data_IF_671469454233
#
_entry.id   IF_671469454233
#
_cell.length_a   1.000
_cell.length_b   1.000
_cell.length_c   1.000
_cell.angle_alpha   90.00
_cell.angle_beta   90.00
_cell.angle_gamma   90.00
#
_symmetry.space_group_name_H-M   'P 1'
#
loop_
_entity.id
_entity.type
_entity.pdbx_description
1 polymer ?
#
# COMPACT_ATOMS: atom_id res chain seq x y z
N UNK A 1 -12.45 -14.16 -29.19
CA UNK A 1 -13.84 -14.13 -28.91
C UNK A 1 -14.41 -12.85 -29.13
N UNK A 2 -15.60 -12.94 -30.40
CA UNK A 2 -15.97 -11.87 -30.98
C UNK A 2 -16.98 -10.76 -30.32
N UNK A 3 -17.20 -9.73 -29.49
CA UNK A 3 -18.06 -8.92 -29.32
C UNK A 3 -18.96 -8.72 -29.32
N UNK A 4 -19.67 -9.96 -30.63
CA UNK A 4 -21.38 -9.98 -31.27
C UNK A 4 -21.18 -11.15 -31.75
N UNK A 5 -20.55 -11.80 -30.39
CA UNK A 5 -21.12 -13.54 -30.80
C UNK A 5 -22.42 -13.73 -29.79
N UNK A 6 -23.51 -14.05 -30.40
CA UNK A 6 -24.76 -13.99 -29.92
C UNK A 6 -25.07 -14.92 -29.06
N UNK A 7 -24.45 -15.88 -28.43
CA UNK A 7 -24.43 -16.88 -27.93
C UNK A 7 -24.26 -16.52 -26.05
N UNK A 8 -23.65 -15.32 -26.19
CA UNK A 8 -23.11 -15.10 -24.93
C UNK A 8 -24.07 -14.65 -23.60
N UNK A 9 -24.48 -15.49 -22.49
CA UNK A 9 -24.88 -15.43 -21.91
C UNK A 9 -24.70 -14.65 -20.79
N UNK A 10 -26.46 -14.07 -20.60
CA UNK A 10 -27.28 -12.64 -19.86
C UNK A 10 -25.74 -12.28 -18.76
N UNK A 11 -25.38 -13.22 -18.38
CA UNK A 11 -24.22 -12.96 -16.89
C UNK A 11 -23.14 -12.68 -17.53
N UNK A 12 -22.34 -12.90 -18.23
CA UNK A 12 -21.84 -12.89 -19.25
C UNK A 12 -21.14 -11.57 -19.92
N UNK A 13 -22.49 -11.34 -20.48
CA UNK A 13 -22.64 -9.91 -20.99
C UNK A 13 -22.66 -8.81 -19.94
N UNK A 14 -23.18 -8.79 -19.36
CA UNK A 14 -23.02 -8.01 -17.95
C UNK A 14 -22.31 -7.76 -17.01
N UNK A 15 -21.53 -8.91 -17.08
CA UNK A 15 -19.44 -8.68 -16.61
C UNK A 15 -18.73 -7.98 -17.51
N UNK A 16 -18.96 -8.14 -19.03
CA UNK A 16 -18.25 -7.32 -19.53
C UNK A 16 -18.49 -5.80 -20.11
N UNK A 17 -19.77 -5.62 -19.74
CA UNK A 17 -20.26 -4.35 -19.64
C UNK A 17 -19.66 -3.63 -18.60
N UNK A 18 -19.77 -4.21 -17.49
CA UNK A 18 -19.15 -3.63 -16.29
C UNK A 18 -17.65 -3.52 -16.38
N UNK A 19 -17.09 -4.42 -16.85
CA UNK A 19 -15.34 -4.15 -17.58
C UNK A 19 -15.02 -2.92 -18.06
N UNK A 20 -16.06 -3.07 -19.08
CA UNK A 20 -16.03 -1.70 -20.36
C UNK A 20 -16.20 -0.31 -19.42
N UNK A 21 -17.47 -0.41 -18.72
CA UNK A 21 -17.60 0.89 -18.23
C UNK A 21 -17.10 0.91 -17.13
N UNK A 22 -16.32 0.26 -16.66
CA UNK A 22 -14.78 0.29 -15.75
C UNK A 22 -13.29 1.17 -16.03
N UNK A 23 -13.62 0.66 -17.57
CA UNK A 23 -12.76 1.41 -18.58
C UNK A 23 -12.06 2.83 -18.43
N UNK A 24 -10.98 3.18 -17.46
CA UNK A 24 -10.50 4.35 -17.80
C UNK A 24 -10.85 5.44 -19.20
N UNK A 25 -11.50 6.20 -19.24
CA UNK A 25 -11.78 6.85 -20.38
C UNK A 25 -10.90 8.30 -20.55
N UNK A 26 -10.29 8.62 -19.54
CA UNK A 26 -9.94 10.37 -19.42
C UNK A 26 -8.57 9.58 -18.86
N UNK A 27 -7.05 9.45 -19.58
CA UNK A 27 -6.04 9.23 -18.68
C UNK A 27 -5.63 10.43 -17.96
N UNK A 28 -5.72 10.80 -16.78
CA UNK A 28 -5.67 12.13 -16.26
C UNK A 28 -4.14 11.92 -15.87
N UNK A 29 -3.82 10.67 -15.38
CA UNK A 29 -1.83 10.17 -15.38
C UNK A 29 -1.27 9.74 -16.50
N UNK A 30 -0.63 10.53 -17.56
CA UNK A 30 0.15 9.98 -18.13
C UNK A 30 1.08 8.83 -17.47
N UNK A 31 1.15 7.92 -18.55
CA UNK A 31 2.12 6.12 -17.91
C UNK A 31 3.25 6.09 -18.91
N UNK A 32 4.20 6.20 -18.11
CA UNK A 32 5.56 5.60 -19.10
C UNK A 32 5.76 4.31 -19.68
N UNK A 33 5.25 3.58 -18.93
CA UNK A 33 5.07 2.21 -19.50
C UNK A 33 4.13 2.24 -20.97
N UNK A 34 3.04 2.00 -20.65
CA UNK A 34 1.91 2.54 -22.03
C UNK A 34 2.40 3.18 -23.01
N UNK A 35 2.56 4.34 -22.79
CA UNK A 35 3.57 5.19 -24.15
C UNK A 35 4.55 4.53 -24.61
N UNK A 36 5.73 3.72 -23.74
CA UNK A 36 6.70 3.10 -24.13
C UNK A 36 6.11 2.05 -24.61
N UNK A 37 4.86 0.78 -24.69
CA UNK A 37 4.29 -0.06 -25.45
C UNK A 37 4.21 0.74 -26.86
N UNK A 38 3.77 1.91 -27.13
CA UNK A 38 3.21 2.88 -28.18
C UNK A 38 4.43 3.25 -28.83
N UNK A 39 5.64 3.05 -28.65
CA UNK A 39 6.74 3.56 -29.52
C UNK A 39 7.16 4.80 -29.22
N UNK A 40 6.65 5.38 -27.92
CA UNK A 40 7.23 6.91 -27.80
C UNK A 40 7.91 6.97 -26.13
N UNK A 41 8.54 7.23 -26.11
CA UNK A 41 9.18 7.66 -24.81
C UNK A 41 9.80 8.88 -24.06
N UNK A 42 8.64 9.15 -23.17
CA UNK A 42 8.27 10.35 -22.40
C UNK A 42 9.33 10.18 -21.22
N UNK A 43 10.66 10.65 -21.38
CA UNK A 43 11.38 10.20 -19.97
C UNK A 43 10.97 11.29 -19.39
N UNK A 44 10.73 12.69 -19.05
CA UNK A 44 9.98 13.79 -18.73
C UNK A 44 8.60 13.07 -17.21
N UNK A 45 8.34 12.00 -17.53
CA UNK A 45 7.22 11.10 -16.77
C UNK A 45 8.25 10.52 -15.71
N UNK A 46 9.23 10.12 -15.60
CA UNK A 46 10.29 9.72 -14.97
C UNK A 46 12.00 10.42 -14.67
N UNK A 47 12.08 11.34 -15.21
CA UNK A 47 13.40 12.31 -14.77
C UNK A 47 12.85 14.00 -14.88
N UNK A 48 13.78 14.31 -13.81
CA UNK A 48 14.23 13.63 -12.51
C UNK A 48 13.76 12.94 -11.25
N UNK A 49 14.29 11.92 -11.10
CA UNK A 49 12.88 11.05 -9.98
C UNK A 49 12.82 11.69 -8.88
N UNK A 50 11.88 11.53 -8.73
CA UNK A 50 10.66 12.29 -7.33
C UNK A 50 11.47 11.67 -6.63
N UNK A 51 11.78 13.18 -5.43
CA UNK A 51 12.44 13.39 -4.03
C UNK A 51 11.40 13.12 -3.22
N UNK A 52 11.30 12.95 -2.12
CA UNK A 52 10.41 13.57 -1.40
C UNK A 52 11.04 14.50 -0.77
N UNK A 53 10.16 15.45 0.24
CA UNK A 53 10.33 17.40 0.26
C UNK A 53 11.02 16.61 2.07
N UNK A 54 11.71 17.62 2.28
CA UNK A 54 12.65 17.56 3.76
C UNK A 54 12.11 17.36 4.82
N UNK A 55 10.37 17.83 4.76
CA UNK A 55 9.29 17.74 5.78
C UNK A 55 8.99 16.57 5.84
N UNK A 56 8.48 16.08 4.47
CA UNK A 56 7.90 14.42 4.85
C UNK A 56 8.94 13.69 5.42
N UNK A 57 10.18 13.65 4.89
CA UNK A 57 11.62 12.98 5.39
C UNK A 57 11.30 13.19 6.71
N UNK A 58 11.31 14.24 7.13
CA UNK A 58 11.54 14.21 9.41
C UNK A 58 10.12 13.85 9.24
N UNK A 59 8.98 13.99 8.46
CA UNK A 59 8.19 13.16 9.61
C UNK A 59 8.19 11.38 9.54
N UNK A 60 8.63 10.91 8.50
CA UNK A 60 9.16 9.66 8.23
C UNK A 60 10.29 9.37 9.13
N UNK A 61 11.50 10.04 9.40
CA UNK A 61 12.59 9.61 10.53
C UNK A 61 12.07 9.09 11.89
N UNK A 62 11.55 10.32 12.50
CA UNK A 62 10.86 10.05 13.97
C UNK A 62 9.88 9.16 13.61
N UNK A 63 9.09 8.56 13.27
CA UNK A 63 8.98 7.38 12.96
C UNK A 63 9.41 5.86 13.46
N UNK A 64 10.29 6.01 12.20
CA UNK A 64 11.35 4.70 11.38
C UNK A 64 11.88 4.79 13.03
N UNK A 65 12.93 6.08 13.81
CA UNK A 65 13.34 5.99 14.61
C UNK A 65 12.65 5.15 15.98
N UNK A 66 11.17 5.00 16.22
CA UNK A 66 10.30 4.71 17.09
C UNK A 66 10.24 3.03 17.02
N UNK A 67 10.08 2.93 15.48
CA UNK A 67 9.75 1.78 15.24
C UNK A 67 10.91 0.34 15.17
N UNK A 68 12.09 1.45 15.18
CA UNK A 68 13.29 0.76 15.24
C UNK A 68 13.42 0.31 16.20
N UNK A 69 13.67 1.42 17.53
CA UNK A 69 14.32 0.56 19.34
C UNK A 69 13.04 0.22 19.65
N UNK A 70 12.05 0.08 19.20
CA UNK A 70 10.66 -1.10 19.31
C UNK A 70 10.75 -2.33 18.90
N UNK A 71 11.16 -2.66 17.63
CA UNK A 71 11.51 -3.86 17.11
C UNK A 71 12.51 -4.42 17.78
N UNK A 72 13.61 -3.69 18.02
CA UNK A 72 15.20 -4.09 18.86
C UNK A 72 14.68 -4.49 20.15
N UNK A 73 14.42 -4.01 20.97
CA UNK A 73 13.78 -4.43 22.42
C UNK A 73 12.78 -5.62 22.47
N UNK A 74 11.73 -5.69 21.49
CA UNK A 74 10.60 -6.73 21.45
C UNK A 74 10.18 -7.43 20.44
N UNK A 75 11.13 -7.64 19.53
CA UNK A 75 10.72 -8.72 18.24
C UNK A 75 11.68 -9.61 18.37
N UNK A 76 11.61 -10.92 18.09
CA UNK A 76 12.05 -11.86 18.04
C UNK A 76 11.43 -12.79 16.62
N UNK A 77 12.55 -12.43 15.56
CA UNK A 77 12.00 -13.41 14.12
C UNK A 77 12.48 -14.48 14.26
N UNK A 78 13.24 -15.22 15.18
CA UNK A 78 13.62 -16.44 15.30
C UNK A 78 12.67 -17.31 16.28
N UNK A 79 11.94 -16.42 17.01
CA UNK A 79 10.80 -17.13 17.78
C UNK A 79 9.64 -17.12 16.41
N UNK A 80 9.45 -15.76 15.81
CA UNK A 80 7.81 -16.16 14.95
C UNK A 80 7.95 -17.19 14.39
N UNK A 81 8.98 -17.43 13.16
CA UNK A 81 9.59 -18.21 12.85
C UNK A 81 9.37 -19.93 13.35
N UNK A 82 9.98 -19.74 14.14
CA UNK A 82 9.72 -21.45 14.80
C UNK A 82 8.17 -21.85 15.32
N UNK A 83 7.29 -20.72 15.75
CA UNK A 83 5.99 -20.83 16.15
C UNK A 83 5.56 -20.76 15.47
N UNK A 84 5.27 -19.73 14.07
CA UNK A 84 4.02 -19.67 13.26
C UNK A 84 3.70 -18.05 13.53
N UNK A 85 3.95 -17.75 14.99
CA UNK A 85 3.43 -16.72 15.90
C UNK A 85 3.58 -15.76 15.91
N UNK A 86 2.89 -14.24 15.72
CA UNK A 86 3.50 -12.78 16.35
C UNK A 86 2.94 -13.12 17.93
N UNK A 87 3.81 -12.51 19.10
CA UNK A 87 3.31 -12.49 20.01
C UNK A 87 2.42 -11.48 20.18
N UNK A 88 0.82 -11.63 21.01
CA UNK A 88 0.01 -10.71 21.42
C UNK A 88 0.61 -9.47 21.63
N UNK A 89 1.47 -9.47 22.70
CA UNK A 89 2.07 -8.21 22.98
C UNK A 89 3.13 -7.40 22.27
N UNK A 90 3.58 -7.95 20.89
CA UNK A 90 4.24 -7.35 20.07
C UNK A 90 2.92 -6.94 18.96
N UNK A 91 1.99 -7.24 18.96
CA UNK A 91 0.41 -6.74 18.48
C UNK A 91 0.36 -5.51 18.46
N UNK A 92 0.35 -5.77 20.13
CA UNK A 92 -0.49 -4.53 20.93
C UNK A 92 0.43 -3.14 20.85
N UNK A 93 1.67 -3.66 21.03
CA UNK A 93 2.53 -2.41 20.72
C UNK A 93 2.61 -1.83 19.70
N UNK A 94 2.70 -2.64 18.81
CA UNK A 94 2.48 -2.37 17.31
C UNK A 94 1.31 -1.40 16.79
N UNK A 95 0.55 -1.65 17.62
CA UNK A 95 -1.01 -0.84 17.47
C UNK A 95 -1.01 0.55 18.54
N UNK A 96 -0.28 0.41 19.50
CA UNK A 96 -0.22 1.89 20.33
C UNK A 96 1.15 2.43 19.51
N UNK A 97 1.73 1.91 18.85
CA UNK A 97 2.90 3.17 18.27
C UNK A 97 2.05 3.74 16.79
N UNK A 98 0.82 3.04 16.70
CA UNK A 98 0.03 3.63 15.24
C UNK A 98 0.85 2.66 13.90
N UNK A 99 0.93 1.38 13.62
CA UNK A 99 1.45 0.97 12.88
C UNK A 99 0.54 0.37 12.08
N UNK A 100 -0.73 0.14 12.77
CA UNK A 100 -2.24 -0.21 11.76
C UNK A 100 -3.09 1.24 11.57
N UNK A 101 -2.05 1.83 11.86
CA UNK A 101 -3.10 3.38 10.87
C UNK A 101 -2.05 4.52 10.34
N UNK A 102 -0.92 3.84 9.70
CA UNK A 102 0.18 4.43 8.97
C UNK A 102 -0.48 5.43 8.00
N UNK A 103 -0.55 4.98 6.97
CA UNK A 103 -1.06 6.38 6.19
C UNK A 103 -3.12 6.89 6.21
N UNK A 104 -3.63 6.38 7.18
CA UNK A 104 -4.61 6.65 7.82
C UNK A 104 -4.95 8.23 7.92
N UNK A 105 -5.49 9.13 7.31
CA UNK A 105 -5.93 11.04 7.75
C UNK A 105 -5.22 10.82 9.37
N UNK A 106 -5.11 11.88 9.83
CA UNK A 106 -4.88 12.57 11.43
C UNK A 106 -6.42 12.83 11.93
N UNK A 107 -7.37 13.08 10.51
CA UNK A 107 -8.79 13.83 11.39
C UNK A 107 -9.66 12.33 11.36
N UNK A 108 -8.67 10.90 11.36
CA UNK A 108 -9.07 9.42 11.93
C UNK A 108 -8.39 8.96 12.77
N UNK A 109 -7.80 9.70 13.67
CA UNK A 109 -6.91 9.01 14.16
C UNK A 109 -5.63 8.46 14.04
N UNK A 110 -5.35 8.73 12.59
CA UNK A 110 -4.25 7.89 12.11
C UNK A 110 -2.72 8.69 11.97
N UNK A 111 -1.67 8.21 11.26
CA UNK A 111 -0.32 8.73 11.33
C UNK A 111 -0.35 10.13 10.19
N UNK A 112 -1.02 9.74 9.09
CA UNK A 112 -1.27 10.81 7.84
C UNK A 112 0.32 10.37 7.00
N UNK A 113 0.57 9.22 7.47
CA UNK A 113 2.17 9.16 6.58
C UNK A 113 1.86 9.34 5.07
N UNK A 114 2.84 9.67 4.13
CA UNK A 114 2.66 9.35 3.01
C UNK A 114 3.20 8.10 2.47
N UNK A 115 2.89 7.82 1.19
CA UNK A 115 3.04 5.88 0.70
C UNK A 115 4.59 5.79 0.09
N UNK A 116 5.59 7.29 0.64
CA UNK A 116 6.64 7.06 0.57
C UNK A 116 6.71 6.33 2.34
N UNK A 117 6.94 7.26 3.15
CA UNK A 117 7.10 7.04 4.60
C UNK A 117 6.65 5.65 4.87
N UNK A 118 5.19 5.14 4.93
CA UNK A 118 4.45 3.69 4.60
C UNK A 118 5.74 2.82 4.16
N UNK A 119 6.24 2.89 2.85
CA UNK A 119 7.07 2.19 2.43
C UNK A 119 8.41 1.55 3.33
N UNK A 120 9.16 2.41 3.97
CA UNK A 120 10.45 3.01 4.14
C UNK A 120 10.23 2.19 5.39
N UNK A 121 8.64 2.40 6.41
CA UNK A 121 8.22 1.19 7.78
C UNK A 121 8.15 -0.09 7.24
N UNK A 122 7.64 -0.20 6.09
CA UNK A 122 7.48 -1.67 5.62
C UNK A 122 8.92 -2.06 5.27
N UNK A 123 10.17 -1.26 4.63
CA UNK A 123 10.90 -2.17 4.32
C UNK A 123 11.93 -2.00 5.51
N UNK A 124 11.82 -1.32 6.89
CA UNK A 124 12.45 -1.67 8.28
C UNK A 124 11.45 -3.04 8.68
N UNK A 125 10.59 -2.85 8.38
CA UNK A 125 9.84 -4.62 9.40
C UNK A 125 10.32 -5.83 8.51
N UNK A 126 10.79 -5.23 7.39
CA UNK A 126 11.22 -6.52 6.05
C UNK A 126 12.89 -6.74 6.57
N UNK A 127 13.24 -6.12 6.81
CA UNK A 127 14.94 -6.32 7.08
C UNK A 127 14.69 -7.12 8.51
N UNK A 128 13.91 -7.04 9.30
CA UNK A 128 13.50 -8.14 10.36
C UNK A 128 12.86 -9.20 10.43
N UNK A 129 11.62 -9.32 9.63
CA UNK A 129 10.86 -10.70 9.62
C UNK A 129 9.61 -10.18 8.45
N UNK A 130 9.92 -10.86 7.50
CA UNK A 130 8.63 -10.98 6.07
C UNK A 130 7.18 -11.08 6.68
N UNK A 131 7.20 -11.43 7.60
CA UNK A 131 5.74 -12.21 8.70
C UNK A 131 5.13 -10.60 9.27
N UNK A 132 5.77 -10.04 9.29
CA UNK A 132 5.46 -8.70 9.85
C UNK A 132 5.01 -7.53 8.62
N UNK A 133 5.79 -7.41 7.85
CA UNK A 133 5.52 -6.34 6.61
C UNK A 133 4.22 -7.34 6.04
N UNK A 134 4.28 -8.14 5.95
CA UNK A 134 3.00 -8.86 5.16
C UNK A 134 1.84 -8.17 5.92
N UNK A 135 1.77 -8.79 7.84
CA UNK A 135 0.89 -8.80 7.92
C UNK A 135 0.53 -6.71 8.26
N UNK A 136 1.35 -6.11 8.31
CA UNK A 136 0.88 -4.66 8.26
C UNK A 136 1.00 -4.07 6.77
N UNK A 137 1.57 -4.85 6.04
CA UNK A 137 0.94 -4.51 4.25
C UNK A 137 -0.45 -5.01 3.63
N UNK A 138 -0.53 -6.29 4.26
CA UNK A 138 -2.08 -6.73 3.89
C UNK A 138 -3.12 -6.15 4.61
N UNK A 139 -2.75 -5.69 6.35
CA UNK A 139 -4.22 -4.80 6.49
C UNK A 139 -3.97 -3.45 6.06
N UNK A 140 -3.28 -2.55 5.65
CA UNK A 140 -2.98 -1.31 5.14
C UNK A 140 -3.40 -1.09 3.77
N UNK A 141 -3.08 -1.85 3.06
CA UNK A 141 -2.75 -1.88 1.55
C UNK A 141 -4.11 -2.74 0.74
N UNK A 142 -4.57 -3.74 1.33
CA UNK A 142 -5.44 -4.73 0.83
C UNK A 142 -6.82 -4.89 1.82
N UNK A 143 -6.43 -4.63 3.16
CA UNK A 143 -7.70 -5.01 3.80
C UNK A 143 -8.23 -3.25 4.26
N UNK A 144 -9.08 -3.81 4.80
CA UNK A 144 -10.36 -3.26 5.51
C UNK A 144 -10.07 -1.25 5.13
N UNK A 145 -8.98 -0.48 6.14
CA UNK A 145 -8.69 0.79 5.61
C UNK A 145 -8.72 1.38 4.36
N UNK A 146 -7.93 0.45 3.31
CA UNK A 146 -7.56 0.98 1.98
C UNK A 146 -8.68 1.05 1.01
N UNK A 147 -9.96 0.43 0.81
CA UNK A 147 -11.51 0.27 0.09
C UNK A 147 -11.87 1.40 1.16
N UNK A 148 -11.99 1.51 2.60
CA UNK A 148 -12.95 2.65 2.82
C UNK A 148 -12.46 3.47 2.92
N UNK A 149 -10.79 4.01 2.66
CA UNK A 149 -10.51 5.40 2.07
C UNK A 149 -10.60 5.81 0.99
N UNK A 150 -10.91 4.67 -0.14
CA UNK A 150 -11.56 4.79 -2.08
C UNK A 150 -12.97 5.14 -1.77
N UNK A 151 -13.11 4.34 -0.99
CA UNK A 151 -14.66 4.27 -1.38
C UNK A 151 -15.82 4.11 -0.53
N UNK A 152 -15.36 4.40 0.76
CA UNK A 152 -15.99 4.80 2.19
C UNK A 152 -16.70 6.07 1.87
N UNK A 153 -18.32 6.09 2.62
CA UNK A 153 -18.76 7.19 2.95
C UNK A 153 -18.33 8.05 4.48
N UNK A 154 -18.60 9.24 4.55
CA UNK A 154 -18.10 9.73 5.65
C UNK A 154 -18.65 9.23 6.70
#
# INVERSE_FOLDING_TARGET
>A
MSMFDKNIGKEARASLEFAEDSRETEWVHPSFAAMLYQGQVKWDLMHPFPRQTDEDKRIGDEFIEKLQAYLEANYDADEVDRTGEIPDSVLKGLAELGCFAMKIPTQYNGLGLSQVNYNRALHLTGSYCGNLTALLSAHQSIGVPQPLLMFGTD
#
